data_IF_373429548670
#
_entry.id   IF_373429548670
#
_cell.length_a   1.000
_cell.length_b   1.000
_cell.length_c   1.000
_cell.angle_alpha   90.00
_cell.angle_beta   90.00
_cell.angle_gamma   90.00
#
_symmetry.space_group_name_H-M   'P 1'
#
loop_
_entity.id
_entity.type
_entity.pdbx_description
1 polymer ?
#
# COMPACT_ATOMS: atom_id res chain seq x y z
N UNK A 1 -9.80 75.83 -31.10
CA UNK A 1 -11.06 75.16 -31.57
C UNK A 1 -10.35 73.79 -31.51
N UNK A 2 -10.62 72.40 -30.25
CA UNK A 2 -11.25 71.04 -30.50
C UNK A 2 -10.44 70.72 -31.73
N UNK A 3 -9.20 69.34 -31.59
CA UNK A 3 -9.52 68.24 -31.30
C UNK A 3 -8.21 67.07 -30.93
N UNK A 4 -9.02 65.94 -29.74
CA UNK A 4 -8.45 65.53 -29.33
C UNK A 4 -7.25 64.20 -29.82
N UNK A 5 -6.57 64.09 -30.27
CA UNK A 5 -5.59 62.77 -30.11
C UNK A 5 -5.20 62.06 -29.17
N UNK A 6 -5.63 60.83 -28.52
CA UNK A 6 -5.07 59.97 -27.55
C UNK A 6 -3.91 58.93 -27.36
N UNK A 7 -2.77 59.42 -27.09
CA UNK A 7 -1.66 58.60 -26.70
C UNK A 7 -0.99 58.36 -25.35
N UNK A 8 -2.26 57.50 -24.14
CA UNK A 8 -1.45 56.79 -22.68
C UNK A 8 -0.39 55.99 -23.08
N UNK A 9 0.69 56.46 -23.06
CA UNK A 9 2.32 55.64 -23.00
C UNK A 9 2.23 54.94 -21.78
N UNK A 10 1.86 53.63 -21.61
CA UNK A 10 2.10 52.90 -20.68
C UNK A 10 3.51 52.66 -19.67
N UNK A 11 3.94 52.64 -18.94
CA UNK A 11 5.01 52.51 -18.05
C UNK A 11 4.33 51.74 -16.26
N UNK A 12 4.59 50.74 -16.97
CA UNK A 12 5.14 49.43 -15.74
C UNK A 12 4.56 49.06 -14.12
N UNK A 13 3.41 48.69 -14.05
CA UNK A 13 2.93 48.72 -12.84
C UNK A 13 4.00 46.46 -13.01
N UNK A 14 5.07 46.77 -11.87
CA UNK A 14 5.77 45.45 -11.80
C UNK A 14 4.39 44.25 -10.90
N UNK A 15 4.01 43.58 -11.99
CA UNK A 15 3.64 42.51 -10.89
C UNK A 15 4.87 41.39 -10.24
N UNK A 16 4.41 41.77 -8.77
CA UNK A 16 5.06 41.06 -7.79
C UNK A 16 4.58 39.39 -8.49
N UNK A 17 5.63 38.37 -9.25
CA UNK A 17 5.25 36.94 -9.74
C UNK A 17 5.38 36.81 -8.06
N UNK A 18 4.69 36.46 -7.11
CA UNK A 18 4.81 35.40 -6.41
C UNK A 18 5.29 34.08 -6.74
N UNK A 19 6.51 33.50 -6.13
CA UNK A 19 7.01 32.48 -6.60
C UNK A 19 6.26 31.48 -6.25
N UNK A 20 5.24 30.86 -6.89
CA UNK A 20 4.72 30.03 -6.43
C UNK A 20 5.17 28.86 -5.70
N UNK A 21 5.00 28.68 -4.60
CA UNK A 21 5.05 27.44 -3.88
C UNK A 21 4.13 27.35 -4.29
N UNK A 22 3.51 26.03 -4.76
CA UNK A 22 2.11 25.15 -4.86
C UNK A 22 2.59 24.02 -3.79
N UNK A 23 2.82 24.32 -2.52
CA UNK A 23 3.03 23.22 -1.89
C UNK A 23 1.43 21.86 -1.66
N UNK A 24 1.28 21.64 -2.96
CA UNK A 24 0.18 20.20 -2.44
C UNK A 24 0.95 19.26 -4.15
N UNK A 25 1.18 18.07 -3.18
CA UNK A 25 0.28 17.21 -2.42
C UNK A 25 0.30 16.81 -1.14
N UNK A 26 -0.37 16.23 0.29
CA UNK A 26 -0.20 15.52 0.87
C UNK A 26 -1.67 14.85 1.06
N UNK A 27 -2.09 13.95 0.17
CA UNK A 27 -2.48 12.53 0.43
C UNK A 27 -2.59 11.63 -0.70
N UNK A 28 -2.64 10.66 -0.44
CA UNK A 28 -3.92 9.49 -0.17
C UNK A 28 -3.10 9.50 1.22
N UNK A 29 -3.80 9.35 2.72
CA UNK A 29 -5.48 9.15 3.09
C UNK A 29 -5.33 7.87 2.13
N UNK A 30 -5.19 6.63 2.41
CA UNK A 30 -5.60 5.19 1.76
C UNK A 30 -5.47 5.12 0.40
N UNK A 31 -4.56 4.47 -0.08
CA UNK A 31 -4.11 3.85 -1.43
C UNK A 31 -4.80 2.56 -1.23
N UNK A 32 -5.84 2.13 -2.44
CA UNK A 32 -5.86 0.77 -2.57
C UNK A 32 -5.53 0.08 -3.87
N UNK A 33 -4.97 -0.95 -4.14
CA UNK A 33 -4.14 -1.86 -4.85
C UNK A 33 -4.94 -2.82 -4.70
N UNK A 34 -5.56 -3.49 -6.16
CA UNK A 34 -6.18 -4.13 -6.14
C UNK A 34 -5.03 -5.10 -7.43
N UNK A 35 -5.07 -6.79 -6.90
CA UNK A 35 -4.64 -7.42 -7.88
C UNK A 35 -5.62 -8.90 -7.86
N UNK A 36 -4.79 -9.85 -8.41
CA UNK A 36 -4.99 -11.19 -9.03
C UNK A 36 -4.17 -11.81 -8.96
N UNK A 37 -4.00 -13.30 -7.99
CA UNK A 37 -2.49 -14.19 -7.47
C UNK A 37 -3.82 -15.46 -7.82
N UNK A 38 -3.07 -16.18 -8.62
CA UNK A 38 -4.38 -17.31 -9.26
C UNK A 38 -5.62 -17.69 -9.27
N UNK A 39 -6.31 -16.29 -9.54
CA UNK A 39 -7.65 -16.37 -9.36
C UNK A 39 -8.06 -15.89 -8.03
N UNK A 40 -7.02 -15.84 -7.31
CA UNK A 40 -7.68 -14.89 -5.91
C UNK A 40 -7.23 -13.67 -5.58
N UNK A 41 -8.41 -12.72 -5.35
CA UNK A 41 -7.91 -11.46 -4.70
C UNK A 41 -6.74 -11.09 -4.12
N UNK A 42 -6.15 -10.10 -4.39
CA UNK A 42 -4.86 -9.77 -3.24
C UNK A 42 -5.48 -7.94 -3.36
N UNK A 43 -5.48 -7.72 -1.74
CA UNK A 43 -5.90 -6.09 -1.86
C UNK A 43 -5.10 -5.52 -0.50
N UNK A 44 -4.46 -4.53 -1.44
CA UNK A 44 -3.77 -3.68 -0.49
C UNK A 44 -3.89 -2.86 -0.23
N UNK A 45 -4.11 -2.29 1.22
CA UNK A 45 -4.73 -0.82 1.52
C UNK A 45 -3.68 0.09 2.58
N UNK A 46 -2.62 0.91 1.83
CA UNK A 46 -1.94 2.01 2.35
C UNK A 46 -2.10 2.80 2.76
N UNK A 47 -2.25 3.52 4.17
CA UNK A 47 -3.03 4.13 5.41
C UNK A 47 -1.44 5.08 5.58
N UNK A 48 -1.07 6.26 4.94
CA UNK A 48 -0.19 7.55 5.38
C UNK A 48 -0.60 8.76 6.46
N UNK A 49 -0.56 8.49 7.29
CA UNK A 49 -0.54 9.48 8.27
C UNK A 49 0.12 10.82 8.14
N UNK A 50 -0.33 11.76 9.12
CA UNK A 50 0.09 13.07 9.19
C UNK A 50 1.42 12.59 10.55
N UNK A 51 3.09 13.55 9.92
CA UNK A 51 3.69 13.40 10.73
C UNK A 51 3.03 14.37 12.54
N UNK A 52 2.34 14.42 12.44
CA UNK A 52 1.60 14.91 14.21
C UNK A 52 0.50 13.90 14.43
N UNK A 53 -0.07 12.71 13.73
CA UNK A 53 -0.91 11.98 14.54
C UNK A 53 -0.13 11.19 14.97
N UNK A 54 -1.16 10.82 16.36
CA UNK A 54 -0.59 9.70 17.30
C UNK A 54 -1.10 7.97 16.60
N UNK A 55 -1.56 8.13 15.27
CA UNK A 55 -1.27 6.66 14.73
C UNK A 55 -0.46 6.46 13.64
N UNK A 56 0.73 5.28 13.59
CA UNK A 56 1.52 5.44 12.49
C UNK A 56 0.96 5.36 11.20
N UNK A 57 1.72 5.51 10.01
CA UNK A 57 1.10 5.36 8.92
C UNK A 57 1.54 3.62 9.10
N UNK A 58 0.80 2.95 7.68
CA UNK A 58 0.32 1.26 8.03
C UNK A 58 0.03 1.15 6.58
N UNK A 59 0.08 -0.23 5.83
CA UNK A 59 -0.23 -1.08 4.99
C UNK A 59 -0.69 -2.45 5.64
N UNK A 60 -2.03 -2.73 5.09
CA UNK A 60 -2.86 -3.98 5.48
C UNK A 60 -2.72 -4.59 4.16
N UNK A 61 -2.10 -5.97 4.43
CA UNK A 61 -2.73 -6.94 3.20
C UNK A 61 -3.57 -7.76 3.66
N UNK A 62 -4.85 -8.10 2.56
CA UNK A 62 -5.85 -9.04 2.58
C UNK A 62 -5.54 -10.09 1.47
N UNK A 63 -5.42 -11.08 1.81
CA UNK A 63 -5.47 -12.60 0.96
C UNK A 63 -6.33 -13.58 1.51
N UNK A 64 -7.04 -14.09 0.31
CA UNK A 64 -7.86 -14.98 0.24
C UNK A 64 -7.26 -15.96 1.15
N UNK A 65 -7.99 -17.18 1.81
CA UNK A 65 -7.02 -17.88 2.58
C UNK A 65 -8.51 -18.83 2.84
N UNK A 66 -7.64 -20.65 3.15
CA UNK A 66 -8.51 -21.58 3.46
C UNK A 66 -7.81 -22.35 4.06
N UNK A 67 -7.87 -22.32 5.84
CA UNK A 67 -7.17 -22.86 6.40
C UNK A 67 -7.36 -24.47 6.52
N UNK A 68 -8.85 -24.58 6.31
CA UNK A 68 -9.11 -25.99 6.11
C UNK A 68 -8.48 -27.22 5.03
N UNK A 69 -8.05 -26.64 4.30
CA UNK A 69 -6.84 -27.58 3.47
C UNK A 69 -5.52 -27.22 3.89
N UNK A 70 -5.16 -27.15 4.93
CA UNK A 70 -4.18 -27.06 5.60
C UNK A 70 -3.00 -26.33 5.34
N UNK A 71 -3.30 -25.50 3.99
CA UNK A 71 -2.54 -24.29 3.50
C UNK A 71 -2.95 -22.72 4.78
N UNK A 72 -1.77 -21.92 4.52
CA UNK A 72 -1.72 -20.62 5.06
C UNK A 72 -0.75 -20.12 4.58
N UNK A 73 -0.95 -18.64 4.97
CA UNK A 73 0.01 -17.40 4.53
C UNK A 73 0.80 -17.59 5.71
N UNK A 74 2.35 -17.20 5.03
CA UNK A 74 3.57 -16.98 5.89
C UNK A 74 3.89 -15.48 5.40
N UNK A 75 4.53 -15.07 6.09
CA UNK A 75 5.68 -13.91 5.43
C UNK A 75 7.39 -13.76 5.68
N UNK A 76 7.66 -13.03 5.17
CA UNK A 76 9.19 -12.87 5.13
C UNK A 76 9.29 -11.08 5.11
N UNK A 77 10.18 -10.46 5.43
CA UNK A 77 10.59 -9.42 5.38
C UNK A 77 12.80 -9.51 5.25
N UNK A 78 12.48 -8.49 4.05
CA UNK A 78 13.90 -8.29 3.78
C UNK A 78 14.15 -6.82 3.62
N UNK A 79 14.80 -5.82 4.33
CA UNK A 79 15.50 -6.35 5.67
C UNK A 79 14.25 -6.27 6.79
N UNK A 80 14.33 -6.74 7.39
CA UNK A 80 13.71 -6.67 8.82
C UNK A 80 13.79 -5.53 9.24
N UNK A 81 14.56 -4.84 9.54
CA UNK A 81 14.82 -3.80 10.28
C UNK A 81 13.86 -2.32 9.79
N UNK A 82 13.57 -2.60 8.70
CA UNK A 82 13.33 -1.23 7.67
C UNK A 82 11.31 -1.28 7.88
N UNK A 83 10.78 -2.34 8.39
CA UNK A 83 9.26 -2.66 8.15
C UNK A 83 9.17 -3.51 9.32
N UNK A 84 7.85 -3.91 9.75
CA UNK A 84 7.08 -4.91 10.89
C UNK A 84 5.60 -5.31 10.47
N UNK A 85 5.75 -6.64 10.80
CA UNK A 85 4.42 -6.59 10.87
C UNK A 85 3.62 -6.54 12.41
N UNK A 86 2.56 -5.85 12.49
CA UNK A 86 2.19 -5.53 13.63
C UNK A 86 0.74 -6.17 13.97
N UNK A 87 -0.08 -6.75 13.39
CA UNK A 87 -1.06 -7.64 13.10
C UNK A 87 -1.24 -8.39 12.25
N UNK A 88 -1.23 -9.64 12.96
CA UNK A 88 -1.87 -10.89 11.48
C UNK A 88 -3.03 -11.57 12.30
N UNK A 89 -3.87 -11.80 11.46
CA UNK A 89 -5.59 -12.31 11.63
C UNK A 89 -5.94 -12.64 10.72
N UNK A 90 -6.75 -13.84 10.73
CA UNK A 90 -7.31 -15.03 10.03
C UNK A 90 -9.01 -14.40 10.21
N UNK A 91 -9.96 -14.04 9.27
CA UNK A 91 -11.44 -14.04 9.65
C UNK A 91 -11.89 -14.95 8.65
N UNK A 92 -12.67 -15.48 9.28
CA UNK A 92 -13.75 -16.94 8.22
C UNK A 92 -14.82 -16.15 7.48
N UNK A 93 -14.88 -16.17 5.97
CA UNK A 93 -16.25 -15.63 5.69
C UNK A 93 -17.50 -16.26 6.45
N UNK A 94 -18.29 -15.22 6.25
CA UNK A 94 -19.88 -16.01 6.39
C UNK A 94 -20.41 -16.96 6.09
N UNK A 95 -20.56 -18.38 7.04
CA UNK A 95 -21.03 -19.62 7.04
C UNK A 95 -22.60 -19.51 6.91
N UNK A 96 -23.05 -19.72 6.18
CA UNK A 96 -24.54 -20.80 5.59
C UNK A 96 -24.00 -21.74 6.27
N UNK A 97 -25.37 -22.52 7.48
CA UNK A 97 -25.30 -23.27 8.38
C UNK A 97 -24.73 -24.35 7.74
N UNK A 98 -25.58 -24.84 6.76
CA UNK A 98 -24.93 -25.92 5.73
C UNK A 98 -23.29 -26.22 5.06
N UNK A 99 -23.10 -25.25 5.16
CA UNK A 99 -21.07 -25.09 4.44
C UNK A 99 -20.30 -25.50 5.15
N UNK A 100 -19.47 -26.97 5.26
CA UNK A 100 -18.68 -27.45 5.66
C UNK A 100 -17.53 -26.94 4.92
N UNK A 101 -15.79 -26.40 5.18
CA UNK A 101 -14.99 -26.21 4.26
C UNK A 101 -14.49 -24.59 3.74
N UNK A 102 -15.63 -23.73 4.13
CA UNK A 102 -15.69 -21.78 4.30
C UNK A 102 -14.24 -21.71 4.48
N UNK A 103 -13.72 -20.97 3.17
CA UNK A 103 -12.49 -20.03 3.61
C UNK A 103 -12.67 -19.00 3.61
N UNK A 104 -12.03 -17.65 4.01
CA UNK A 104 -11.79 -16.60 4.86
C UNK A 104 -10.18 -15.74 4.01
N UNK A 105 -10.29 -14.76 4.86
CA UNK A 105 -9.39 -14.02 4.62
C UNK A 105 -8.28 -13.96 5.75
N UNK A 106 -7.26 -13.77 5.32
CA UNK A 106 -5.51 -13.87 6.38
C UNK A 106 -5.18 -12.48 5.80
N UNK A 107 -5.11 -11.02 6.96
CA UNK A 107 -4.63 -9.78 7.30
C UNK A 107 -3.47 -9.83 7.56
N UNK A 108 -2.21 -9.16 6.57
CA UNK A 108 -1.07 -8.65 7.58
C UNK A 108 -0.98 -7.00 7.36
N UNK A 109 -0.80 -6.39 8.58
CA UNK A 109 -0.24 -4.88 9.18
C UNK A 109 0.73 -4.78 8.73
N UNK A 110 1.40 -4.00 7.91
CA UNK A 110 2.74 -3.75 8.52
C UNK A 110 3.12 -1.92 8.74
N UNK A 111 3.34 -1.76 9.65
CA UNK A 111 4.28 -0.71 10.10
C UNK A 111 5.41 -0.02 9.67
N UNK A 112 5.84 0.77 8.86
CA UNK A 112 7.16 1.33 8.71
C UNK A 112 8.61 1.64 9.90
N UNK A 113 9.05 1.12 10.14
CA UNK A 113 10.29 1.35 11.19
C UNK A 113 11.16 2.12 11.16
N UNK A 114 11.89 2.26 10.02
CA UNK A 114 12.92 2.89 9.65
C UNK A 114 12.48 3.51 7.73
N UNK A 115 13.47 4.67 7.62
CA UNK A 115 13.57 5.06 6.47
C UNK A 115 14.09 3.90 5.08
N UNK A 116 13.63 3.88 4.18
CA UNK A 116 14.52 2.67 3.57
C UNK A 116 13.60 1.74 1.79
N UNK A 117 14.22 0.96 1.74
CA UNK A 117 13.82 -0.32 0.95
C UNK A 117 12.80 -1.62 1.39
N UNK A 118 12.03 -2.41 1.63
CA UNK A 118 12.10 -3.55 2.05
C UNK A 118 11.04 -4.05 1.37
N UNK A 119 11.40 -5.56 0.64
CA UNK A 119 10.38 -6.21 0.50
C UNK A 119 10.04 -7.39 1.62
N UNK A 120 8.32 -7.25 1.09
CA UNK A 120 7.48 -8.41 1.58
C UNK A 120 7.26 -9.63 1.18
N UNK A 121 7.43 -10.55 1.31
CA UNK A 121 7.23 -12.14 0.36
C UNK A 121 6.21 -12.60 1.47
N UNK A 122 4.90 -12.51 1.08
CA UNK A 122 3.73 -13.70 1.41
C UNK A 122 4.01 -15.17 0.91
N UNK A 123 3.70 -16.15 1.53
CA UNK A 123 3.91 -17.67 1.04
C UNK A 123 2.43 -18.11 1.02
N UNK A 124 2.01 -18.99 0.54
CA UNK A 124 0.77 -19.70 0.68
C UNK A 124 1.65 -21.46 1.04
N UNK A 125 1.02 -21.74 1.98
CA UNK A 125 1.56 -22.79 1.82
C UNK A 125 1.28 -23.99 2.72
N UNK A 126 1.77 -25.20 3.17
CA UNK A 126 1.84 -26.42 3.91
C UNK A 126 2.83 -26.19 4.46
N UNK A 127 3.04 -26.17 5.55
CA UNK A 127 4.75 -25.85 6.35
C UNK A 127 5.14 -27.66 6.38
N UNK A 128 4.73 -28.27 6.30
CA UNK A 128 5.27 -29.86 5.79
C UNK A 128 4.99 -30.75 4.51
N UNK A 129 4.61 -29.59 3.53
CA UNK A 129 4.73 -29.89 2.20
C UNK A 129 5.58 -28.99 1.24
N UNK A 130 5.90 -29.86 0.27
CA UNK A 130 6.70 -29.02 -0.79
C UNK A 130 5.90 -29.45 -2.16
N UNK A 131 4.61 -28.29 -2.36
CA UNK A 131 3.67 -28.39 -3.52
C UNK A 131 3.50 -27.56 -4.47
N UNK A 132 3.52 -28.13 -6.05
CA UNK A 132 3.51 -26.72 -7.36
C UNK A 132 2.60 -25.65 -6.70
N UNK A 133 1.34 -25.97 -5.90
CA UNK A 133 0.15 -25.11 -5.37
C UNK A 133 1.17 -23.95 -4.26
N UNK A 134 1.79 -24.08 -4.08
CA UNK A 134 2.55 -22.98 -3.15
C UNK A 134 2.43 -21.65 -3.95
N UNK A 135 1.88 -20.94 -3.43
CA UNK A 135 1.71 -19.02 -4.02
C UNK A 135 2.91 -17.96 -3.32
N UNK A 136 3.10 -17.47 -3.78
CA UNK A 136 3.91 -16.35 -3.52
C UNK A 136 3.53 -15.03 -3.63
N UNK A 137 3.73 -13.72 -3.46
CA UNK A 137 3.50 -12.73 -3.63
C UNK A 137 4.72 -12.11 -3.43
N UNK A 138 5.48 -10.93 -3.74
CA UNK A 138 6.24 -10.12 -2.87
C UNK A 138 5.73 -9.22 -3.27
N UNK A 139 6.19 -8.17 -2.73
CA UNK A 139 5.63 -6.42 -2.62
C UNK A 139 6.98 -5.35 -2.11
N UNK A 140 6.83 -4.73 -2.80
CA UNK A 140 8.75 -4.23 -2.35
C UNK A 140 7.48 -2.87 -2.22
N UNK A 141 8.18 -2.15 -0.72
CA UNK A 141 8.13 -0.77 -0.44
C UNK A 141 9.13 -0.53 -0.18
N UNK A 142 8.95 1.34 -0.19
CA UNK A 142 9.89 2.35 -0.31
C UNK A 142 9.04 3.16 1.16
N UNK A 143 9.76 3.28 2.15
CA UNK A 143 9.40 4.08 3.38
C UNK A 143 10.40 5.40 3.22
N UNK A 144 9.81 6.40 3.38
CA UNK A 144 10.47 7.99 3.71
C UNK A 144 10.70 8.22 4.65
N UNK A 145 11.47 9.30 4.82
CA UNK A 145 11.71 10.09 5.76
C UNK A 145 10.92 10.59 7.13
N UNK A 146 9.41 10.70 6.59
CA UNK A 146 8.41 10.39 7.60
C UNK A 146 7.26 9.39 8.29
N UNK A 147 8.28 8.32 7.40
CA UNK A 147 7.75 6.97 7.75
C UNK A 147 6.36 6.86 6.97
N UNK A 148 6.41 7.10 5.96
CA UNK A 148 4.99 7.32 5.01
C UNK A 148 5.74 6.27 3.94
N UNK A 149 4.67 5.36 3.97
CA UNK A 149 4.87 3.93 3.37
C UNK A 149 4.69 3.74 1.76
N UNK A 150 4.78 3.11 0.69
CA UNK A 150 4.36 3.36 -0.43
C UNK A 150 4.78 1.68 -1.27
N UNK A 151 3.80 1.50 -2.13
CA UNK A 151 3.74 0.38 -2.96
C UNK A 151 4.64 0.52 -3.76
N UNK A 152 5.87 0.23 -4.33
CA UNK A 152 6.78 0.32 -5.45
C UNK A 152 6.41 -0.85 -6.60
N UNK A 153 6.35 -1.98 -6.02
CA UNK A 153 6.19 -2.92 -6.58
C UNK A 153 5.61 -4.27 -6.62
N UNK A 154 4.84 -4.97 -6.94
CA UNK A 154 3.74 -6.15 -7.00
C UNK A 154 4.06 -7.09 -7.75
N UNK A 155 4.95 -7.95 -7.34
CA UNK A 155 5.14 -9.41 -8.51
C UNK A 155 4.23 -10.93 -7.50
N UNK A 156 3.66 -11.01 -8.67
CA UNK A 156 2.98 -12.23 -7.95
C UNK A 156 3.37 -13.36 -9.09
N UNK A 157 3.07 -14.59 -8.34
CA UNK A 157 3.46 -15.53 -8.86
C UNK A 157 4.15 -16.67 -8.66
N UNK A 158 4.86 -18.15 -8.77
CA UNK A 158 5.87 -18.45 -8.11
C UNK A 158 7.28 -18.58 -8.66
N UNK A 159 8.69 -18.25 -8.46
CA UNK A 159 9.55 -17.81 -8.49
C UNK A 159 9.75 -19.02 -9.51
N UNK A 160 9.85 -18.61 -11.22
CA UNK A 160 10.57 -20.03 -12.00
C UNK A 160 11.58 -20.84 -11.92
#
# INVERSE_FOLDING_TARGET
MNRFSFFVGALSLAVLAFIGCESVPKKPATVVYKYENNGNPVEITVLNTSAKSKEPSSCTVMLCANPTTGYSWSYRLTPDKVLKVTDEKYVQDKKDSRTVGTGGKQYYIFTPQKQGIADAVLTYSRPWEKTKLDQKIRIKFSIDRNRDIYVQDVILGTDK
#
